data_IF_767216162227
#
_entry.id   IF_767216162227
#
_cell.length_a   1.000
_cell.length_b   1.000
_cell.length_c   1.000
_cell.angle_alpha   90.00
_cell.angle_beta   90.00
_cell.angle_gamma   90.00
#
_symmetry.space_group_name_H-M   'P 1'
#
loop_
_entity.id
_entity.type
_entity.pdbx_description
1 polymer ?
#
# COMPACT_ATOMS: atom_id res chain seq x y z
N UNK A 1 34.42 1.90 14.14
CA UNK A 1 33.42 2.05 13.16
C UNK A 1 32.86 0.07 12.35
N UNK A 2 34.12 -0.60 13.00
CA UNK A 2 33.63 -1.97 13.15
C UNK A 2 32.88 -2.49 13.74
N UNK A 3 33.15 -2.51 14.84
CA UNK A 3 31.76 -3.02 15.69
C UNK A 3 30.33 -2.03 15.90
N UNK A 4 30.09 -1.01 14.97
CA UNK A 4 29.01 -0.90 15.20
C UNK A 4 28.32 -1.04 14.12
N UNK A 5 28.72 -1.74 12.89
CA UNK A 5 28.34 -2.83 11.87
C UNK A 5 27.98 -4.13 12.28
N UNK A 6 28.95 -4.83 13.04
CA UNK A 6 28.52 -5.85 13.81
C UNK A 6 27.30 -6.08 14.21
N UNK A 7 27.46 -4.91 15.23
CA UNK A 7 26.22 -5.08 16.27
C UNK A 7 25.36 -4.52 15.96
N UNK A 8 24.86 -3.76 14.60
CA UNK A 8 23.49 -2.92 14.16
C UNK A 8 22.78 -2.11 15.22
N UNK A 9 23.51 -1.95 16.76
CA UNK A 9 23.18 -0.62 17.23
C UNK A 9 23.86 0.46 16.96
N UNK A 10 22.95 1.39 16.49
CA UNK A 10 23.15 2.88 16.56
C UNK A 10 22.41 2.77 18.09
N UNK A 11 23.51 3.77 19.06
CA UNK A 11 23.37 4.00 20.15
C UNK A 11 21.74 4.22 19.90
N UNK A 12 20.72 3.89 21.37
CA UNK A 12 19.92 3.75 21.45
C UNK A 12 19.62 5.78 21.36
N UNK A 13 18.95 5.79 20.59
CA UNK A 13 18.54 7.28 20.31
C UNK A 13 17.61 7.44 21.78
N UNK A 14 18.32 8.48 22.36
CA UNK A 14 17.40 8.75 23.89
C UNK A 14 16.39 9.57 23.03
N UNK A 15 14.86 8.75 23.62
CA UNK A 15 13.54 10.05 23.18
C UNK A 15 12.90 10.04 24.47
N UNK A 16 11.80 11.30 24.37
CA UNK A 16 11.14 11.26 25.35
C UNK A 16 9.95 11.22 24.98
N UNK A 17 9.55 10.45 24.22
CA UNK A 17 7.87 10.58 23.44
C UNK A 17 7.76 10.18 22.04
N UNK A 18 7.28 8.81 22.15
CA UNK A 18 6.72 7.94 20.99
C UNK A 18 5.43 8.40 19.98
N UNK A 19 5.32 8.70 19.12
CA UNK A 19 3.97 8.94 18.36
C UNK A 19 3.69 7.78 16.96
N UNK A 20 2.44 7.94 17.09
CA UNK A 20 1.88 6.92 15.75
C UNK A 20 1.50 8.14 14.94
N UNK A 21 1.72 7.91 13.63
CA UNK A 21 0.89 8.55 12.67
C UNK A 21 0.78 7.84 11.52
N UNK A 22 -0.06 8.28 10.63
CA UNK A 22 0.14 7.77 9.39
C UNK A 22 0.47 8.29 8.52
N UNK A 23 1.38 7.05 7.26
CA UNK A 23 2.39 7.08 6.39
C UNK A 23 1.59 7.79 5.53
N UNK A 24 2.22 9.02 4.69
CA UNK A 24 1.38 9.40 3.29
C UNK A 24 1.82 8.18 1.89
N UNK A 25 1.78 7.73 0.81
CA UNK A 25 1.95 6.59 0.05
C UNK A 25 3.34 7.23 -0.39
N UNK A 26 3.90 8.53 -0.38
CA UNK A 26 4.52 8.91 -1.32
C UNK A 26 5.78 8.52 -0.32
N UNK A 27 5.90 8.80 1.45
CA UNK A 27 6.79 8.31 2.58
C UNK A 27 6.57 6.86 2.30
N UNK A 28 5.91 6.38 2.07
CA UNK A 28 6.21 4.94 1.72
C UNK A 28 6.89 4.30 0.64
N UNK A 29 6.91 4.79 -0.17
CA UNK A 29 7.59 4.87 -1.53
C UNK A 29 9.04 5.33 -1.69
N UNK A 30 9.61 6.43 -0.99
CA UNK A 30 10.52 6.63 -0.03
C UNK A 30 11.32 5.75 0.89
N UNK A 31 10.40 4.96 1.50
CA UNK A 31 11.27 4.16 2.77
C UNK A 31 11.50 2.63 1.76
N UNK A 32 10.91 2.76 0.76
CA UNK A 32 10.79 1.15 0.27
C UNK A 32 11.85 0.98 -0.80
N UNK A 33 12.47 -0.05 -0.70
CA UNK A 33 14.01 -0.53 -1.56
C UNK A 33 13.32 -1.45 -2.53
N UNK A 34 11.91 -1.39 -2.88
CA UNK A 34 11.60 -1.82 -4.22
C UNK A 34 10.09 -2.58 -3.92
N UNK A 35 9.55 -2.52 -5.32
CA UNK A 35 7.98 -3.21 -5.54
C UNK A 35 7.61 -4.66 -5.21
N UNK A 36 6.97 -5.07 -4.51
CA UNK A 36 7.17 -7.00 -4.40
C UNK A 36 5.94 -6.86 -5.62
N UNK A 37 5.85 -7.48 -6.54
CA UNK A 37 5.25 -7.51 -7.51
C UNK A 37 4.59 -8.95 -7.33
N UNK A 38 5.26 -10.25 -6.75
CA UNK A 38 4.46 -11.71 -6.87
C UNK A 38 4.44 -12.04 -5.36
N UNK A 39 3.16 -12.83 -5.28
CA UNK A 39 2.47 -13.05 -3.84
C UNK A 39 3.82 -14.37 -3.52
N UNK A 40 4.44 -14.92 -3.89
CA UNK A 40 5.17 -16.04 -3.39
C UNK A 40 6.01 -15.65 -2.60
N UNK A 41 6.71 -16.36 -1.96
CA UNK A 41 7.40 -16.30 -0.68
C UNK A 41 8.89 -16.88 -0.89
N UNK A 42 8.41 -18.52 -1.41
CA UNK A 42 10.31 -19.15 -1.37
C UNK A 42 9.79 -20.24 -2.45
N UNK A 43 11.02 -20.67 -2.95
CA UNK A 43 11.03 -21.80 -3.81
C UNK A 43 10.75 -23.36 -3.37
N UNK A 44 9.93 -24.04 -3.11
CA UNK A 44 9.38 -25.30 -2.63
C UNK A 44 10.71 -26.73 -2.79
N UNK A 45 11.56 -26.42 -3.70
CA UNK A 45 12.26 -27.39 -4.06
C UNK A 45 13.70 -26.80 -3.50
N UNK A 46 13.96 -25.35 -3.33
CA UNK A 46 15.23 -24.93 -3.49
C UNK A 46 15.47 -24.30 -2.01
N UNK A 47 14.41 -24.09 -1.44
CA UNK A 47 14.03 -22.88 -0.12
C UNK A 47 14.25 -21.58 0.33
N UNK A 48 14.88 -21.39 -1.19
CA UNK A 48 15.26 -20.22 -1.31
C UNK A 48 14.11 -18.78 -1.82
N UNK A 49 13.81 -17.85 -1.35
CA UNK A 49 13.33 -16.59 -1.34
C UNK A 49 12.74 -15.92 -3.34
N UNK A 50 11.76 -16.09 -3.91
CA UNK A 50 11.39 -16.02 -5.11
C UNK A 50 11.99 -14.95 -5.49
N UNK A 51 12.65 -14.39 -7.03
CA UNK A 51 12.92 -13.14 -6.72
C UNK A 51 11.61 -12.22 -7.34
N UNK A 52 11.28 -10.97 -6.91
CA UNK A 52 9.97 -10.14 -6.80
C UNK A 52 9.01 -10.39 -5.89
N UNK A 53 9.32 -11.69 -5.21
CA UNK A 53 7.90 -11.92 -4.18
C UNK A 53 8.34 -11.49 -2.66
N UNK A 54 7.77 -11.71 -1.67
CA UNK A 54 7.69 -11.14 -0.64
C UNK A 54 8.58 -11.47 0.32
N UNK A 55 9.41 -12.52 0.03
CA UNK A 55 11.33 -12.62 0.94
C UNK A 55 11.87 -12.06 -0.47
N UNK A 56 11.81 -11.27 -1.42
CA UNK A 56 12.69 -10.80 -2.08
C UNK A 56 14.42 -10.32 -2.02
N UNK A 57 15.28 -11.19 -2.14
CA UNK A 57 16.74 -10.90 -1.48
C UNK A 57 17.30 -9.61 -1.98
N UNK A 58 16.76 -9.25 -3.09
CA UNK A 58 17.12 -8.13 -4.26
C UNK A 58 16.26 -6.43 -3.40
N UNK A 59 15.08 -7.06 -2.89
CA UNK A 59 14.31 -5.79 -2.04
C UNK A 59 15.29 -5.47 -0.02
N UNK A 60 14.92 -7.02 -0.26
CA UNK A 60 14.94 -6.57 1.85
C UNK A 60 16.16 -7.13 1.97
N UNK A 61 17.34 -7.45 0.89
CA UNK A 61 18.82 -8.07 1.27
C UNK A 61 18.82 -9.89 1.64
N UNK A 62 19.89 -9.96 1.78
CA UNK A 62 20.69 -11.39 1.40
C UNK A 62 20.15 -12.30 2.83
N UNK A 63 20.28 -14.01 2.54
CA UNK A 63 19.59 -14.39 3.68
C UNK A 63 20.34 -14.82 4.59
N UNK A 64 21.82 -14.72 4.09
CA UNK A 64 23.11 -15.29 4.42
C UNK A 64 24.30 -13.84 4.49
N UNK A 65 24.78 -13.97 5.54
CA UNK A 65 25.59 -12.54 5.76
C UNK A 65 26.96 -12.78 4.17
N UNK A 66 27.17 -11.62 3.78
CA UNK A 66 28.09 -11.57 2.92
C UNK A 66 27.92 -12.54 2.20
N UNK A 67 26.72 -12.88 1.48
CA UNK A 67 26.43 -13.92 0.33
C UNK A 67 25.20 -13.53 -0.41
N UNK A 68 25.39 -13.07 -2.07
CA UNK A 68 24.69 -12.80 -2.75
C UNK A 68 23.83 -14.51 -2.89
N UNK A 69 22.72 -13.74 -3.24
CA UNK A 69 21.85 -15.30 -3.96
C UNK A 69 22.40 -16.63 -5.14
N UNK A 70 22.65 -16.03 -6.12
CA UNK A 70 23.32 -17.02 -6.94
C UNK A 70 24.43 -17.55 -6.30
N UNK A 71 25.60 -16.76 -5.17
CA UNK A 71 26.58 -17.07 -4.37
C UNK A 71 28.00 -16.54 -5.29
N UNK A 72 27.87 -16.32 -6.23
CA UNK A 72 28.96 -15.44 -7.36
C UNK A 72 29.72 -14.58 -5.64
N UNK A 73 29.37 -14.08 -5.24
CA UNK A 73 30.10 -13.04 -4.32
C UNK A 73 30.03 -13.68 -2.92
N UNK A 74 31.12 -13.37 -2.34
CA UNK A 74 31.21 -14.35 -0.85
C UNK A 74 32.21 -13.66 -0.13
N UNK A 75 31.69 -14.03 1.22
CA UNK A 75 32.80 -13.17 2.37
C UNK A 75 32.51 -11.59 2.64
N UNK A 76 33.36 -11.21 3.28
CA UNK A 76 32.98 -9.27 4.08
C UNK A 76 33.94 -9.14 3.11
N UNK A 77 34.56 -9.36 2.26
CA UNK A 77 35.83 -8.70 1.26
C UNK A 77 34.68 -8.20 0.39
N UNK A 78 33.55 -8.52 0.20
CA UNK A 78 32.57 -7.96 -1.26
C UNK A 78 31.65 -7.13 -0.62
N UNK A 79 31.74 -6.66 0.58
CA UNK A 79 30.65 -5.90 1.59
C UNK A 79 30.22 -4.44 0.49
N UNK A 80 29.41 -4.36 0.28
CA UNK A 80 28.50 -3.22 -0.25
C UNK A 80 28.23 -3.65 -1.78
N UNK A 81 28.97 -4.55 -2.51
CA UNK A 81 28.57 -4.38 -3.76
C UNK A 81 27.49 -5.33 -4.00
N UNK A 82 26.95 -4.73 -5.27
CA UNK A 82 25.78 -5.34 -5.96
C UNK A 82 25.72 -6.30 -6.97
N UNK A 83 25.46 -7.40 -6.92
CA UNK A 83 25.80 -8.81 -7.49
C UNK A 83 24.86 -8.10 -8.73
N UNK A 84 26.18 -8.25 -9.85
CA UNK A 84 25.79 -7.97 -11.43
C UNK A 84 24.78 -9.03 -11.74
N UNK A 85 25.02 -10.19 -11.57
CA UNK A 85 24.05 -11.45 -11.63
C UNK A 85 22.90 -12.04 -11.21
N UNK A 86 22.28 -11.74 -9.80
CA UNK A 86 21.42 -11.76 -9.27
C UNK A 86 20.72 -10.41 -8.69
N UNK A 87 21.44 -9.37 -8.91
CA UNK A 87 21.15 -7.71 -8.04
C UNK A 87 21.15 -7.34 -6.88
N UNK A 88 21.66 -8.95 -5.97
CA UNK A 88 21.72 -9.09 -4.18
C UNK A 88 22.44 -7.97 -3.80
N UNK A 89 22.66 -7.06 -3.05
CA UNK A 89 23.63 -6.38 -2.13
C UNK A 89 24.20 -7.43 -1.38
N UNK A 90 25.49 -7.31 -1.34
CA UNK A 90 26.65 -8.32 -0.16
C UNK A 90 26.47 -7.35 1.36
N UNK A 91 25.73 -7.94 2.34
CA UNK A 91 25.80 -7.20 3.54
C UNK A 91 25.33 -8.56 4.32
N UNK A 92 25.20 -7.88 5.65
CA UNK A 92 24.55 -8.76 6.65
C UNK A 92 23.10 -8.59 6.37
N UNK A 93 22.78 -9.87 6.70
CA UNK A 93 21.14 -10.45 6.49
C UNK A 93 20.43 -9.86 7.62
N UNK A 94 20.55 -9.22 8.86
CA UNK A 94 19.96 -8.55 9.63
C UNK A 94 19.59 -7.13 9.04
N UNK A 95 19.35 -6.79 8.18
CA UNK A 95 19.16 -5.67 6.75
C UNK A 95 17.65 -6.06 6.55
N UNK A 96 17.63 -7.03 6.26
CA UNK A 96 16.36 -7.78 5.96
C UNK A 96 15.06 -7.38 7.61
N UNK A 97 15.71 -7.42 8.66
CA UNK A 97 14.63 -6.38 9.73
C UNK A 97 13.88 -5.09 9.30
N UNK A 98 15.15 -4.32 8.49
CA UNK A 98 14.85 -3.02 8.74
C UNK A 98 14.81 -2.37 7.40
N UNK A 99 14.73 -3.04 6.65
CA UNK A 99 14.49 -2.70 4.68
C UNK A 99 13.01 -2.92 4.78
N UNK A 100 12.29 -2.00 4.10
CA UNK A 100 11.06 -2.16 3.95
C UNK A 100 11.00 -2.18 2.12
N UNK A 101 9.84 -2.91 1.75
CA UNK A 101 9.25 -3.16 0.19
C UNK A 101 7.88 -2.09 0.27
N UNK A 102 7.50 -1.96 -0.93
CA UNK A 102 6.32 -1.75 -0.69
C UNK A 102 5.53 -2.82 -1.99
N UNK A 103 4.04 -2.64 -1.83
CA UNK A 103 2.96 -3.01 -2.87
C UNK A 103 2.08 -2.07 -3.35
N UNK A 104 1.91 -1.90 -4.73
CA UNK A 104 1.32 -1.02 -5.30
C UNK A 104 -0.30 -1.89 -5.52
N UNK A 105 -1.30 -1.12 -4.80
CA UNK A 105 -2.36 -1.58 -4.84
C UNK A 105 -3.21 -1.18 -5.95
N UNK A 106 -4.13 -2.14 -6.94
CA UNK A 106 -4.57 -2.05 -8.09
C UNK A 106 -6.08 -1.24 -8.06
N UNK A 107 -6.31 -0.55 -6.54
CA UNK A 107 -7.53 0.09 -6.38
C UNK A 107 -6.81 0.82 -5.09
N UNK A 108 -7.24 2.12 -4.44
CA UNK A 108 -7.43 2.97 -3.35
C UNK A 108 -8.35 1.79 -2.24
N UNK A 109 -7.50 2.35 -1.25
CA UNK A 109 -8.24 1.50 0.09
C UNK A 109 -8.40 2.40 1.12
N UNK A 110 -9.46 2.83 1.69
CA UNK A 110 -9.66 3.76 3.01
C UNK A 110 -9.03 3.20 4.13
N UNK A 111 -8.16 4.13 4.88
CA UNK A 111 -7.85 3.73 5.94
C UNK A 111 -8.36 3.32 7.53
N UNK A 112 -8.44 2.46 8.25
CA UNK A 112 -9.45 2.49 8.86
C UNK A 112 -10.02 3.35 10.15
N UNK A 113 -8.65 4.36 10.25
CA UNK A 113 -8.75 5.21 11.59
C UNK A 113 -9.53 6.63 10.86
N UNK A 114 -9.83 6.12 9.58
CA UNK A 114 -11.14 7.61 9.31
C UNK A 114 -12.54 7.02 8.72
N UNK A 115 -12.55 5.50 8.59
CA UNK A 115 -13.81 4.74 8.28
C UNK A 115 -14.61 4.69 9.24
N UNK A 116 -13.43 3.79 10.34
CA UNK A 116 -14.50 3.32 11.47
C UNK A 116 -14.12 3.49 12.69
N UNK A 117 -13.54 5.23 13.01
CA UNK A 117 -13.72 5.79 13.94
C UNK A 117 -15.30 6.21 14.64
N UNK A 118 -15.29 6.15 15.82
CA UNK A 118 -16.97 6.73 16.19
C UNK A 118 -16.56 7.84 16.88
N UNK A 119 -16.89 9.03 16.37
CA UNK A 119 -17.91 9.06 14.63
C UNK A 119 -16.97 8.88 13.55
N UNK A 120 -17.57 8.34 12.32
CA UNK A 120 -16.19 8.38 11.54
C UNK A 120 -16.25 9.93 11.12
N UNK A 121 -14.41 10.11 10.65
CA UNK A 121 -14.63 11.08 9.61
C UNK A 121 -14.65 11.25 8.72
N UNK A 122 -14.30 10.59 8.17
CA UNK A 122 -15.13 9.93 6.25
C UNK A 122 -16.44 10.70 6.21
N UNK A 123 -17.24 9.62 7.08
CA UNK A 123 -18.70 10.16 7.18
C UNK A 123 -19.34 11.86 7.55
N UNK A 124 -18.87 12.64 8.16
CA UNK A 124 -18.79 13.76 9.07
C UNK A 124 -18.23 14.39 7.62
N UNK A 125 -17.30 14.20 6.84
CA UNK A 125 -16.59 15.59 5.47
C UNK A 125 -17.76 15.10 4.82
N UNK A 126 -18.06 14.05 4.37
CA UNK A 126 -19.25 13.73 3.25
C UNK A 126 -20.58 14.13 3.77
N UNK A 127 -20.85 14.10 4.79
CA UNK A 127 -22.38 14.14 5.57
C UNK A 127 -23.15 12.67 5.25
N UNK A 128 -22.52 11.87 5.33
CA UNK A 128 -22.63 10.04 5.14
C UNK A 128 -22.76 9.74 5.85
N UNK A 129 -23.86 8.58 6.41
CA UNK A 129 -24.02 7.71 7.76
C UNK A 129 -22.58 7.06 7.55
N UNK A 130 -21.82 6.67 8.65
CA UNK A 130 -20.94 5.33 8.40
C UNK A 130 -21.12 3.88 7.50
N UNK A 131 -23.29 3.87 7.83
CA UNK A 131 -23.15 2.44 7.51
C UNK A 131 -23.66 2.39 5.56
N UNK A 132 -23.87 3.57 5.20
CA UNK A 132 -23.70 4.07 4.29
C UNK A 132 -22.83 4.27 3.06
N UNK A 133 -21.58 4.60 3.89
CA UNK A 133 -19.89 4.87 3.26
C UNK A 133 -19.65 3.54 3.33
N UNK A 134 -19.84 2.58 4.26
CA UNK A 134 -19.30 1.32 4.44
C UNK A 134 -20.12 0.20 2.58
N UNK A 135 -21.56 0.53 2.81
CA UNK A 135 -22.01 -0.02 1.32
C UNK A 135 -21.58 0.39 0.07
N UNK A 136 -20.63 1.74 0.24
CA UNK A 136 -19.87 2.08 -1.10
C UNK A 136 -18.65 1.83 -1.07
N UNK A 137 -17.74 1.63 0.01
CA UNK A 137 -16.25 0.88 0.19
C UNK A 137 -16.69 -0.49 -0.38
N UNK A 138 -17.88 -0.81 0.07
CA UNK A 138 -17.75 -2.76 0.14
C UNK A 138 -18.57 -3.10 -1.80
N UNK A 139 -18.43 -2.12 -2.50
CA UNK A 139 -19.09 -2.45 -3.45
C UNK A 139 -20.38 -2.54 -3.46
N UNK A 140 -21.13 -2.61 -2.69
CA UNK A 140 -22.44 -2.63 -2.67
C UNK A 140 -23.90 -2.00 -3.40
N UNK A 141 -23.15 -0.42 -3.08
CA UNK A 141 -23.62 0.84 -3.98
C UNK A 141 -23.16 1.91 -4.24
N UNK A 142 -23.53 2.80 -5.24
CA UNK A 142 -23.12 3.41 -6.29
C UNK A 142 -22.91 4.70 -5.46
N UNK A 143 -22.04 5.86 -4.98
CA UNK A 143 -22.52 7.12 -4.73
C UNK A 143 -22.02 7.94 -5.97
N UNK A 144 -23.27 8.66 -6.39
CA UNK A 144 -23.34 9.78 -6.91
C UNK A 144 -22.22 10.98 -6.87
N UNK A 145 -21.56 11.25 -7.82
CA UNK A 145 -20.26 12.28 -7.08
C UNK A 145 -20.65 13.76 -7.97
N UNK A 146 -21.15 13.30 -9.57
CA UNK A 146 -21.62 14.65 -9.92
C UNK A 146 -22.79 14.42 -10.69
N UNK A 147 -23.75 14.53 -10.25
CA UNK A 147 -25.11 14.51 -10.69
C UNK A 147 -25.24 15.36 -11.99
N UNK A 148 -24.85 16.20 -12.64
CA UNK A 148 -24.87 16.43 -13.79
C UNK A 148 -26.61 17.27 -13.74
N UNK A 149 -26.93 17.39 -14.88
CA UNK A 149 -28.05 17.79 -15.50
C UNK A 149 -29.50 16.67 -15.00
N UNK A 150 -29.11 15.60 -14.54
CA UNK A 150 -30.13 14.59 -14.29
C UNK A 150 -30.80 14.95 -12.73
N UNK A 151 -32.28 14.57 -12.06
CA UNK A 151 -32.83 14.86 -11.03
C UNK A 151 -31.83 13.92 -9.71
N UNK A 152 -31.13 13.51 -9.78
CA UNK A 152 -30.28 12.63 -9.00
C UNK A 152 -29.45 13.86 -8.07
N UNK A 153 -29.35 13.42 -6.87
CA UNK A 153 -28.65 14.45 -5.70
C UNK A 153 -27.02 14.75 -5.58
N UNK A 154 -26.77 14.78 -5.58
CA UNK A 154 -25.16 14.72 -4.96
C UNK A 154 -24.65 14.22 -3.46
N UNK A 155 -24.31 12.90 -3.75
CA UNK A 155 -23.93 12.03 -2.30
C UNK A 155 -24.67 10.88 -1.97
N UNK A 156 -25.95 10.75 -3.20
CA UNK A 156 -27.23 9.86 -3.30
C UNK A 156 -26.57 8.21 -3.57
N UNK A 157 -27.07 7.31 -2.86
CA UNK A 157 -26.73 6.37 -3.23
C UNK A 157 -27.83 5.39 -3.89
N UNK A 158 -27.24 5.04 -4.81
CA UNK A 158 -27.63 4.20 -5.86
C UNK A 158 -27.26 2.39 -5.65
N UNK A 159 -28.54 2.09 -5.64
CA UNK A 159 -28.35 0.16 -5.94
C UNK A 159 -27.96 -0.01 -7.81
N UNK A 160 -27.27 -1.16 -8.42
CA UNK A 160 -26.95 -1.76 -9.52
C UNK A 160 -28.25 -1.31 -9.92
N UNK A 161 -29.44 -1.77 -9.58
CA UNK A 161 -30.81 -1.43 -10.37
C UNK A 161 -31.39 -0.02 -10.78
N UNK A 162 -31.16 0.97 -9.68
CA UNK A 162 -30.96 2.29 -9.55
C UNK A 162 -30.06 3.13 -10.85
N UNK A 163 -28.58 2.66 -10.45
CA UNK A 163 -27.97 3.08 -11.47
C UNK A 163 -28.25 2.49 -12.83
N UNK A 164 -28.36 1.16 -13.33
CA UNK A 164 -28.44 0.78 -14.22
C UNK A 164 -30.01 1.62 -15.42
N UNK A 165 -31.32 1.86 -14.20
CA UNK A 165 -32.40 2.82 -14.88
C UNK A 165 -31.83 3.95 -15.32
N UNK A 166 -31.30 4.71 -14.57
CA UNK A 166 -30.65 6.10 -14.57
C UNK A 166 -29.97 6.30 -15.64
N UNK A 167 -29.12 5.41 -15.60
CA UNK A 167 -28.03 5.50 -17.34
C UNK A 167 -28.67 5.20 -18.81
N UNK A 168 -29.68 4.13 -18.31
CA UNK A 168 -31.14 4.00 -19.69
C UNK A 168 -31.66 5.47 -19.91
N UNK A 169 -31.88 6.37 -18.77
CA UNK A 169 -33.28 6.89 -18.93
C UNK A 169 -32.26 8.52 -19.13
N UNK A 170 -31.19 8.46 -18.38
CA UNK A 170 -30.62 9.68 -18.77
C UNK A 170 -29.51 9.96 -19.83
N UNK A 171 -28.32 8.69 -19.87
CA UNK A 171 -27.53 8.24 -20.65
C UNK A 171 -26.44 8.23 -19.54
N UNK A 172 -25.30 7.10 -20.40
CA UNK A 172 -23.88 7.00 -19.84
C UNK A 172 -23.13 8.27 -19.03
N UNK A 173 -23.19 9.21 -20.12
CA UNK A 173 -22.57 10.51 -19.76
C UNK A 173 -23.04 11.63 -18.99
N UNK A 174 -23.84 11.28 -18.55
CA UNK A 174 -25.00 12.49 -18.24
C UNK A 174 -24.93 12.84 -16.46
N UNK A 175 -24.28 12.04 -15.97
CA UNK A 175 -23.99 11.81 -14.47
C UNK A 175 -22.77 11.04 -14.18
N UNK A 176 -22.16 11.26 -12.82
CA UNK A 176 -20.75 10.33 -12.67
C UNK A 176 -21.26 9.82 -11.41
N UNK A 177 -21.72 8.65 -11.54
CA UNK A 177 -21.41 7.56 -10.08
C UNK A 177 -20.38 6.79 -10.20
N UNK A 178 -19.54 6.02 -9.12
CA UNK A 178 -18.60 5.75 -8.95
C UNK A 178 -19.06 4.17 -7.82
N UNK A 179 -18.22 3.07 -7.20
CA UNK A 179 -18.47 2.39 -6.13
C UNK A 179 -17.02 2.38 -5.53
N UNK A 180 -16.72 2.02 -4.59
CA UNK A 180 -15.11 1.78 -3.64
C UNK A 180 -15.01 2.99 -3.04
N UNK A 181 -13.67 2.74 -2.74
CA UNK A 181 -13.08 3.66 -1.87
C UNK A 181 -12.40 5.30 -2.71
N UNK A 182 -12.11 4.63 -4.09
CA UNK A 182 -12.19 5.87 -5.31
C UNK A 182 -13.42 7.19 -5.04
N UNK A 183 -14.73 6.39 -5.03
CA UNK A 183 -15.62 7.15 -5.57
C UNK A 183 -16.02 8.01 -4.00
N UNK A 184 -15.23 7.67 -2.87
CA UNK A 184 -15.15 8.35 -1.82
C UNK A 184 -14.08 9.43 -1.64
N UNK A 185 -12.91 9.00 -2.27
CA UNK A 185 -11.59 9.62 -3.19
C UNK A 185 -11.99 11.19 -3.37
N UNK A 186 -13.18 11.12 -4.34
CA UNK A 186 -13.69 11.32 -5.58
C UNK A 186 -14.44 12.66 -4.89
N UNK A 187 -15.26 12.70 -4.64
CA UNK A 187 -16.43 12.72 -3.52
C UNK A 187 -15.42 13.67 -2.66
N UNK A 188 -14.19 13.43 -1.84
CA UNK A 188 -13.32 13.86 -0.93
C UNK A 188 -12.75 15.45 -2.00
N UNK A 189 -12.34 15.16 -2.63
CA UNK A 189 -11.75 16.09 -3.81
C UNK A 189 -12.67 17.23 -4.27
N UNK A 190 -13.75 17.42 -3.90
CA UNK A 190 -15.13 18.20 -4.36
C UNK A 190 -15.68 18.96 -2.71
N UNK A 191 -15.10 18.61 -2.00
CA UNK A 191 -15.23 19.22 -0.31
C UNK A 191 -14.17 20.30 0.17
#
# INVERSE_FOLDING_TARGET
>A
EVARDVLGYEATKQFDRVGITVAAPEAIREWSRGEVKNPETINYRTFKPEPGGLFCQRIFGPVRDYECACGKYKRIKYKGVICDRCGVEVTVSRVRRDRMGHIELAVPVSHIWFLKSMPSRLGLLLDITARNLERVIYYENYLVIDPGKTPLEERQLLTDQEYMQAQDEYGEDSFVARMGAEAVRDALALV
#
